data_IF_054222187040
#
_entry.id   IF_054222187040
#
_cell.length_a   1.000
_cell.length_b   1.000
_cell.length_c   1.000
_cell.angle_alpha   90.00
_cell.angle_beta   90.00
_cell.angle_gamma   90.00
#
_symmetry.space_group_name_H-M   'P 1'
#
loop_
_entity.id
_entity.type
_entity.pdbx_description
1 polymer ?
#
# COMPACT_ATOMS: atom_id res chain seq x y z
N UNK A 1 49.67 30.77 -46.68
CA UNK A 1 49.91 32.31 -46.00
C UNK A 1 49.83 32.05 -44.51
N UNK A 2 51.09 31.35 -43.92
CA UNK A 2 51.51 32.22 -43.05
C UNK A 2 50.62 32.08 -41.54
N UNK A 3 50.81 31.82 -40.20
CA UNK A 3 52.40 31.30 -39.67
C UNK A 3 52.09 30.47 -38.45
N UNK A 4 52.72 30.00 -37.93
CA UNK A 4 52.88 28.91 -36.84
C UNK A 4 53.69 29.85 -35.73
N UNK A 5 53.11 29.49 -34.22
CA UNK A 5 54.17 30.09 -33.20
C UNK A 5 53.90 28.56 -31.71
N UNK A 6 54.82 27.39 -31.87
CA UNK A 6 54.74 26.56 -30.84
C UNK A 6 55.90 27.54 -30.14
N UNK A 7 56.52 27.23 -28.76
CA UNK A 7 57.41 27.20 -28.19
C UNK A 7 57.39 26.16 -26.57
N UNK A 8 58.16 25.63 -26.77
CA UNK A 8 58.47 24.35 -26.19
C UNK A 8 59.74 24.86 -25.42
N UNK A 9 60.23 24.75 -24.43
CA UNK A 9 61.75 24.33 -23.87
C UNK A 9 61.21 23.78 -22.54
N UNK A 10 61.88 22.98 -22.58
CA UNK A 10 62.48 21.73 -21.75
C UNK A 10 63.62 21.90 -21.25
N UNK A 11 64.20 21.44 -19.98
CA UNK A 11 65.50 21.45 -19.79
C UNK A 11 66.45 21.55 -18.62
N UNK A 12 66.43 20.33 -17.75
CA UNK A 12 67.44 19.16 -16.87
C UNK A 12 67.83 20.08 -15.57
N UNK A 13 67.98 18.94 -14.66
CA UNK A 13 68.28 18.33 -13.87
C UNK A 13 69.96 19.11 -13.38
N UNK A 14 70.27 19.40 -12.44
CA UNK A 14 71.71 18.91 -12.09
C UNK A 14 71.61 18.67 -10.74
N UNK A 15 72.73 17.83 -10.18
CA UNK A 15 73.28 17.43 -8.75
C UNK A 15 74.65 17.80 -8.96
N UNK A 16 75.07 18.13 -7.79
CA UNK A 16 76.54 18.28 -7.22
C UNK A 16 76.10 19.81 -6.01
N UNK A 17 77.31 19.64 -4.92
CA UNK A 17 77.96 18.64 -4.27
C UNK A 17 78.54 19.57 -2.82
N UNK A 18 79.09 18.98 -1.92
CA UNK A 18 79.30 19.82 -0.49
C UNK A 18 81.03 19.94 -0.70
N UNK A 19 81.08 20.97 -0.02
CA UNK A 19 82.22 21.01 0.28
C UNK A 19 82.21 22.13 1.54
N UNK A 20 82.61 21.65 2.87
CA UNK A 20 83.43 21.96 3.66
C UNK A 20 83.91 23.56 4.00
N UNK A 21 83.53 24.04 4.96
CA UNK A 21 84.71 25.31 5.59
C UNK A 21 84.91 25.10 6.94
N UNK A 22 86.40 24.89 7.53
CA UNK A 22 87.08 24.74 8.46
C UNK A 22 87.44 25.96 8.80
N UNK A 23 86.85 26.68 10.07
CA UNK A 23 87.13 27.77 10.48
C UNK A 23 87.96 27.55 12.30
N UNK A 24 89.34 27.75 12.53
CA UNK A 24 89.82 27.66 13.54
C UNK A 24 90.06 28.89 14.31
N UNK A 25 89.71 28.71 15.71
CA UNK A 25 90.39 29.72 16.52
C UNK A 25 90.01 28.55 18.05
N UNK A 26 91.22 28.37 18.70
CA UNK A 26 91.62 28.02 19.69
C UNK A 26 91.85 29.30 21.05
N UNK A 27 91.59 29.51 22.47
CA UNK A 27 91.59 28.87 23.16
C UNK A 27 91.34 29.55 24.79
N UNK A 28 90.72 29.10 25.12
CA UNK A 28 90.65 29.16 26.78
C UNK A 28 90.48 28.01 27.51
N UNK A 29 91.31 28.02 28.82
CA UNK A 29 91.37 26.61 30.16
C UNK A 29 90.27 26.55 30.69
N UNK A 30 89.93 25.66 31.24
CA UNK A 30 89.66 24.82 32.38
C UNK A 30 89.45 23.30 32.35
N UNK A 31 90.55 22.57 33.22
CA UNK A 31 90.78 21.32 33.61
C UNK A 31 89.29 21.09 34.20
N UNK A 32 88.66 19.79 33.58
CA UNK A 32 87.21 19.25 34.49
C UNK A 32 87.13 18.15 33.19
N UNK A 33 87.76 16.59 33.71
CA UNK A 33 87.66 15.58 33.13
C UNK A 33 86.11 14.94 33.83
N UNK A 34 85.16 15.19 32.82
CA UNK A 34 83.57 14.34 33.36
C UNK A 34 83.66 13.13 33.00
N UNK A 35 83.69 11.68 33.74
CA UNK A 35 83.44 10.54 33.74
C UNK A 35 82.77 10.40 32.77
N UNK A 36 82.94 10.04 31.39
CA UNK A 36 81.55 9.45 30.27
C UNK A 36 80.44 8.69 31.17
N UNK A 37 79.39 9.01 31.58
CA UNK A 37 78.30 8.17 32.36
C UNK A 37 77.60 8.09 31.24
N UNK A 38 77.20 6.96 30.34
CA UNK A 38 76.45 6.37 29.24
C UNK A 38 74.73 7.84 29.62
N UNK A 39 74.64 8.27 28.39
CA UNK A 39 73.12 8.90 27.95
C UNK A 39 72.14 7.68 28.13
N UNK A 40 71.34 7.99 29.27
CA UNK A 40 70.01 7.50 28.84
C UNK A 40 69.33 7.29 27.86
N UNK A 41 69.43 6.20 27.26
CA UNK A 41 68.37 5.75 26.00
C UNK A 41 67.22 5.84 26.04
N UNK A 42 66.55 7.36 26.15
CA UNK A 42 65.16 6.91 25.89
C UNK A 42 64.18 8.78 25.38
N UNK A 43 64.62 8.52 24.10
CA UNK A 43 63.85 9.57 23.35
C UNK A 43 62.84 9.04 23.49
N UNK A 44 61.43 9.12 23.94
CA UNK A 44 60.06 8.29 24.04
C UNK A 44 59.65 9.30 23.01
N UNK A 45 60.14 8.92 21.64
CA UNK A 45 58.76 8.77 20.82
C UNK A 45 57.57 8.76 20.89
N UNK A 46 56.55 10.26 21.58
CA UNK A 46 55.04 10.16 21.77
C UNK A 46 54.77 9.32 20.48
N UNK A 47 53.80 8.44 20.39
CA UNK A 47 53.19 7.73 19.54
C UNK A 47 52.31 8.99 19.14
N UNK A 48 51.43 9.26 18.56
CA UNK A 48 50.55 10.25 17.92
C UNK A 48 49.37 9.20 18.50
N UNK A 49 48.82 10.30 19.72
CA UNK A 49 47.82 10.08 20.17
C UNK A 49 46.57 9.50 18.93
N UNK A 50 46.75 8.11 18.60
CA UNK A 50 45.06 7.33 17.49
C UNK A 50 44.39 7.35 18.72
N UNK A 51 43.03 8.58 18.42
CA UNK A 51 41.84 8.72 19.48
C UNK A 51 41.42 8.15 18.25
N UNK A 52 40.86 6.77 18.89
CA UNK A 52 39.76 5.53 18.45
C UNK A 52 38.64 6.65 18.57
N UNK A 53 37.87 6.63 17.57
CA UNK A 53 36.29 7.41 17.51
C UNK A 53 35.51 6.37 17.95
N UNK A 54 34.81 6.59 18.63
CA UNK A 54 33.56 5.81 19.37
C UNK A 54 32.66 5.83 17.70
N UNK A 55 32.62 4.42 16.98
CA UNK A 55 31.99 4.08 16.11
C UNK A 55 30.06 4.04 16.67
N UNK A 56 29.71 4.86 15.81
CA UNK A 56 28.06 4.66 16.18
C UNK A 56 27.10 3.73 16.01
N UNK A 57 26.20 3.87 15.92
CA UNK A 57 24.74 2.39 15.71
C UNK A 57 23.90 2.66 14.72
N UNK A 58 23.60 2.37 13.24
CA UNK A 58 22.33 2.89 12.72
C UNK A 58 21.28 1.42 13.05
N UNK A 59 20.01 1.75 13.32
CA UNK A 59 19.17 0.65 13.13
C UNK A 59 17.79 1.05 12.20
N UNK A 60 17.51 0.39 11.76
CA UNK A 60 15.69 0.60 10.68
C UNK A 60 15.15 -0.05 11.49
N UNK A 61 14.11 0.53 10.97
CA UNK A 61 12.46 0.22 11.48
C UNK A 61 11.55 0.32 10.75
N UNK A 62 10.67 -0.75 10.83
CA UNK A 62 9.22 -0.20 10.01
C UNK A 62 8.29 1.51 10.49
N UNK A 63 7.79 2.00 10.22
CA UNK A 63 7.38 2.99 10.67
C UNK A 63 5.62 2.80 10.02
N UNK A 64 4.89 2.01 11.87
CA UNK A 64 3.90 1.89 12.07
C UNK A 64 2.62 3.08 11.58
N UNK A 65 3.05 4.53 11.60
CA UNK A 65 2.17 5.45 10.98
C UNK A 65 1.81 5.51 9.87
N UNK A 66 2.55 4.98 8.56
CA UNK A 66 2.38 5.20 7.29
C UNK A 66 3.28 3.80 6.14
N UNK A 67 2.48 3.65 5.33
CA UNK A 67 0.72 3.14 5.13
C UNK A 67 0.04 2.64 6.74
N UNK A 68 -1.08 3.09 7.25
CA UNK A 68 -1.26 3.11 8.45
C UNK A 68 -2.03 1.34 8.95
N UNK A 69 -2.72 1.36 7.53
CA UNK A 69 -3.32 -0.01 6.80
C UNK A 69 -3.18 -0.29 6.13
N UNK A 70 -4.02 -2.03 5.56
CA UNK A 70 -4.08 -2.32 4.61
C UNK A 70 -4.41 -1.63 3.52
N UNK A 71 -4.80 -2.00 2.26
CA UNK A 71 -4.56 -1.50 1.20
C UNK A 71 -5.31 -1.55 -0.13
N UNK A 72 -6.29 -1.15 -0.71
CA UNK A 72 -6.75 -2.16 -2.26
C UNK A 72 -6.09 -1.03 -3.18
N UNK A 73 -5.75 -1.45 -4.15
CA UNK A 73 -4.99 -0.56 -5.58
C UNK A 73 -5.63 -1.18 -7.09
N UNK A 74 -5.58 -0.44 -7.91
CA UNK A 74 -6.16 -1.24 -9.14
C UNK A 74 -4.47 -1.51 -10.18
N UNK A 75 -4.63 -2.14 -10.60
CA UNK A 75 -3.49 -2.72 -11.55
C UNK A 75 -3.22 -1.64 -12.80
N UNK A 76 -1.82 -0.90 -12.78
CA UNK A 76 -1.50 0.35 -13.45
C UNK A 76 -1.52 1.41 -12.67
N UNK A 77 -1.46 0.97 -11.44
CA UNK A 77 -1.52 2.87 -10.03
C UNK A 77 -0.05 2.87 -10.20
N UNK A 78 -0.12 4.40 -10.26
CA UNK A 78 1.73 4.49 -10.30
C UNK A 78 2.01 5.21 -8.98
N UNK A 79 2.86 5.59 -8.49
CA UNK A 79 3.08 6.54 -7.31
C UNK A 79 2.33 5.76 -5.92
N UNK A 80 2.29 4.51 -5.93
CA UNK A 80 1.18 3.76 -4.99
C UNK A 80 2.10 4.22 -3.52
N UNK A 81 2.16 4.84 -2.43
CA UNK A 81 2.74 4.57 -1.47
C UNK A 81 2.74 3.38 -0.67
N UNK A 82 3.35 2.34 -0.54
CA UNK A 82 3.32 0.90 0.06
C UNK A 82 3.80 0.94 1.77
N UNK A 83 5.18 1.06 1.63
CA UNK A 83 5.63 1.45 2.74
C UNK A 83 6.13 2.73 3.37
N UNK A 84 6.77 2.61 4.84
CA UNK A 84 7.58 3.31 5.27
C UNK A 84 7.95 2.96 6.50
N UNK A 85 9.92 3.59 6.26
CA UNK A 85 10.58 3.16 7.00
C UNK A 85 11.41 4.04 7.95
N UNK A 86 11.77 3.68 9.49
CA UNK A 86 12.20 4.99 9.87
C UNK A 86 14.12 4.52 10.06
N UNK A 87 15.03 5.54 9.67
CA UNK A 87 16.38 5.10 9.90
C UNK A 87 16.72 5.78 11.10
N UNK A 88 17.34 5.56 12.40
CA UNK A 88 17.92 6.27 13.49
C UNK A 88 19.14 5.69 13.87
N UNK A 89 19.92 6.94 13.79
CA UNK A 89 21.68 6.73 14.31
C UNK A 89 21.77 7.33 15.77
N UNK A 90 22.82 6.77 15.92
CA UNK A 90 23.37 7.25 17.35
C UNK A 90 24.80 7.29 17.36
N UNK A 91 25.51 8.12 18.01
CA UNK A 91 26.43 8.62 18.40
C UNK A 91 27.70 8.83 17.09
N UNK A 92 26.85 9.34 15.52
CA UNK A 92 27.65 9.67 14.68
C UNK A 92 26.29 9.99 13.76
N UNK A 93 26.88 10.52 12.72
CA UNK A 93 25.71 10.58 11.62
C UNK A 93 26.15 9.37 10.44
N UNK A 94 25.48 9.08 9.24
CA UNK A 94 25.48 8.06 8.64
C UNK A 94 25.29 8.38 7.27
N UNK A 95 25.69 8.07 6.18
CA UNK A 95 25.03 8.07 4.73
C UNK A 95 24.67 6.67 4.37
N UNK A 96 23.45 6.49 3.97
CA UNK A 96 22.95 5.05 3.49
C UNK A 96 23.15 5.44 1.49
N UNK A 97 23.90 4.24 1.21
CA UNK A 97 23.93 4.35 -0.29
C UNK A 97 23.27 3.65 -0.89
N UNK A 98 23.16 2.18 -0.19
CA UNK A 98 22.09 0.91 -0.86
C UNK A 98 21.27 0.44 -0.19
N UNK A 99 20.02 -0.20 -0.47
CA UNK A 99 18.69 -0.54 -0.01
C UNK A 99 17.85 -1.03 -0.87
N UNK A 100 17.87 -2.46 -0.77
CA UNK A 100 17.29 -3.40 -1.43
C UNK A 100 15.62 -3.93 -0.72
N UNK A 101 14.93 -3.92 -1.76
CA UNK A 101 13.48 -4.36 -1.48
C UNK A 101 12.78 -5.46 -2.13
N UNK A 102 12.40 -6.03 -1.45
CA UNK A 102 11.70 -7.62 -2.03
C UNK A 102 9.57 -7.14 -2.16
N UNK A 103 9.08 -8.00 -3.09
CA UNK A 103 7.93 -7.95 -3.24
C UNK A 103 7.63 -9.45 -2.79
N UNK A 104 6.75 -9.43 -1.71
CA UNK A 104 6.10 -10.79 -1.55
C UNK A 104 4.55 -11.06 -1.14
N UNK A 105 4.20 -12.43 -1.06
CA UNK A 105 2.87 -12.24 -0.46
C UNK A 105 2.49 -11.98 0.87
N UNK A 106 1.20 -11.52 1.44
CA UNK A 106 0.82 -11.23 3.11
C UNK A 106 1.54 -12.23 3.66
N UNK A 107 1.94 -13.55 3.85
CA UNK A 107 3.62 -13.87 4.58
C UNK A 107 4.63 -13.52 5.05
N UNK A 108 5.01 -12.35 4.06
CA UNK A 108 6.18 -11.80 4.20
C UNK A 108 7.40 -12.45 3.61
N UNK A 109 7.15 -14.03 3.17
CA UNK A 109 8.27 -15.06 2.88
C UNK A 109 8.90 -14.35 2.00
N UNK A 110 10.34 -14.38 1.75
CA UNK A 110 11.17 -14.25 0.80
C UNK A 110 11.75 -15.48 0.13
N UNK A 111 10.82 -16.39 -0.32
CA UNK A 111 10.78 -17.55 -1.02
C UNK A 111 10.40 -17.62 -2.50
N UNK A 112 11.03 -18.44 -3.10
CA UNK A 112 10.57 -18.29 -4.49
C UNK A 112 9.25 -18.43 -5.00
N UNK A 113 8.61 -18.99 -4.11
CA UNK A 113 6.83 -19.54 -4.68
C UNK A 113 6.54 -18.73 -3.87
N UNK A 114 6.82 -17.18 -2.99
CA UNK A 114 5.87 -15.95 -2.58
C UNK A 114 6.03 -14.72 -3.54
N UNK A 115 6.92 -14.57 -4.68
CA UNK A 115 6.99 -13.62 -5.11
C UNK A 115 5.65 -13.27 -5.63
N UNK A 116 5.70 -11.64 -5.65
CA UNK A 116 4.46 -11.46 -6.71
C UNK A 116 5.00 -10.24 -7.59
N UNK A 117 6.45 -10.58 -7.70
CA UNK A 117 7.19 -9.20 -7.94
C UNK A 117 6.59 -9.28 -10.05
N UNK A 118 5.67 -9.95 -10.36
CA UNK A 118 4.84 -9.63 -11.68
C UNK A 118 3.61 -8.66 -11.68
N UNK A 119 3.98 -8.38 -10.25
CA UNK A 119 2.32 -7.25 -9.86
C UNK A 119 3.18 -5.80 -10.18
N UNK A 120 4.33 -5.58 -9.52
CA UNK A 120 5.06 -4.54 -9.55
C UNK A 120 5.95 -4.08 -10.57
N UNK A 121 5.94 -3.16 -11.54
CA UNK A 121 7.42 -2.50 -12.20
C UNK A 121 7.89 -2.02 -11.83
N UNK A 122 7.88 -1.19 -10.68
CA UNK A 122 9.00 -0.51 -10.23
C UNK A 122 8.47 -0.30 -9.05
N UNK A 123 9.95 -0.02 -8.58
CA UNK A 123 9.81 0.69 -6.59
C UNK A 123 10.73 1.88 -7.20
N UNK A 124 10.40 3.39 -6.38
CA UNK A 124 10.69 4.64 -6.34
C UNK A 124 11.14 4.50 -4.53
N UNK A 125 12.20 4.76 -3.96
CA UNK A 125 12.48 5.14 -2.59
C UNK A 125 12.81 6.88 -2.56
N UNK A 126 11.65 7.73 -2.45
CA UNK A 126 11.94 8.65 -1.27
C UNK A 126 12.73 9.11 -0.09
N UNK A 127 13.65 10.22 0.25
CA UNK A 127 14.72 9.54 1.28
C UNK A 127 15.14 11.18 1.22
N UNK A 128 15.62 11.63 2.63
CA UNK A 128 16.26 12.82 2.99
C UNK A 128 17.90 12.61 1.97
N UNK A 129 18.55 14.30 2.07
CA UNK A 129 19.66 14.30 1.79
C UNK A 129 20.42 14.79 2.66
N UNK A 130 20.29 15.70 3.43
CA UNK A 130 20.70 17.08 3.70
C UNK A 130 20.57 16.68 5.40
N UNK A 131 21.47 16.62 6.21
CA UNK A 131 21.70 16.55 7.79
C UNK A 131 21.50 17.83 8.49
N UNK A 132 20.70 18.53 7.92
CA UNK A 132 20.11 19.82 8.48
C UNK A 132 18.88 19.86 8.11
N UNK A 133 18.20 19.17 7.10
CA UNK A 133 17.09 18.97 6.94
C UNK A 133 16.37 17.86 6.66
N UNK A 134 16.44 16.97 7.87
CA UNK A 134 16.17 15.49 7.98
C UNK A 134 14.44 15.10 8.10
N UNK A 135 13.98 15.98 7.34
CA UNK A 135 12.02 15.96 7.42
C UNK A 135 11.64 15.61 5.96
N UNK A 136 12.90 16.67 5.27
CA UNK A 136 12.65 16.92 3.69
C UNK A 136 12.94 15.81 2.82
N UNK A 137 12.12 15.02 2.00
CA UNK A 137 12.56 14.01 1.41
C UNK A 137 12.64 14.73 -0.02
N UNK A 138 14.14 15.44 0.12
CA UNK A 138 14.32 15.62 -1.35
C UNK A 138 15.52 14.84 -2.59
N UNK A 139 16.01 13.99 -1.62
CA UNK A 139 16.05 12.65 -2.89
C UNK A 139 15.09 11.79 -3.48
N UNK A 140 15.15 10.85 -4.66
CA UNK A 140 14.49 10.08 -5.08
C UNK A 140 15.40 9.06 -5.61
N UNK A 141 15.36 7.84 -5.88
CA UNK A 141 15.83 6.69 -6.87
C UNK A 141 14.94 6.05 -7.10
N UNK A 142 14.97 5.22 -8.48
CA UNK A 142 13.50 4.33 -9.14
C UNK A 142 14.66 3.42 -9.27
N UNK A 143 14.45 2.11 -9.53
CA UNK A 143 14.51 0.87 -10.40
C UNK A 143 13.57 0.12 -10.14
N UNK A 144 13.48 -0.93 -11.56
CA UNK A 144 12.23 -1.78 -12.13
C UNK A 144 12.33 -2.68 -11.39
N UNK A 145 11.72 -3.84 -11.01
CA UNK A 145 11.68 -5.10 -10.19
C UNK A 145 12.08 -6.37 -11.35
N UNK A 146 13.28 -6.72 -10.98
CA UNK A 146 13.47 -8.08 -11.85
C UNK A 146 13.87 -9.16 -10.92
N UNK A 147 13.05 -9.71 -10.66
CA UNK A 147 12.72 -11.21 -9.80
C UNK A 147 12.25 -10.84 -8.88
N UNK A 148 12.38 -11.70 -7.39
CA UNK A 148 12.27 -11.17 -6.47
C UNK A 148 12.42 -9.57 -5.20
N UNK A 149 13.53 -9.01 -6.10
CA UNK A 149 14.25 -8.23 -5.24
C UNK A 149 14.34 -6.81 -6.45
N UNK A 150 14.47 -5.95 -6.10
CA UNK A 150 15.09 -4.31 -6.40
C UNK A 150 16.04 -3.59 -5.15
N UNK A 151 17.11 -3.35 -5.65
CA UNK A 151 18.06 -2.94 -5.38
C UNK A 151 18.08 -1.16 -5.66
N UNK A 152 18.28 -0.37 -4.62
CA UNK A 152 18.40 0.69 -5.28
C UNK A 152 19.55 1.53 -4.59
N UNK A 153 20.64 1.68 -4.92
CA UNK A 153 21.58 2.40 -5.07
C UNK A 153 22.34 4.00 -5.37
N UNK A 154 23.41 4.47 -4.80
CA UNK A 154 23.68 5.34 -5.28
C UNK A 154 22.58 6.53 -4.48
N UNK A 155 22.38 6.74 -3.30
CA UNK A 155 21.20 7.04 -2.24
C UNK A 155 21.42 8.39 -2.24
N UNK A 156 22.48 8.45 -1.51
CA UNK A 156 23.23 9.80 -0.66
C UNK A 156 22.08 10.10 0.42
N UNK A 157 21.14 9.05 1.11
CA UNK A 157 20.63 8.96 2.01
C UNK A 157 21.42 9.81 3.22
N UNK A 158 20.72 10.48 4.40
CA UNK A 158 21.58 10.86 5.21
C UNK A 158 20.90 10.99 6.57
N UNK A 159 21.29 10.08 7.52
CA UNK A 159 20.68 10.29 9.02
C UNK A 159 21.13 10.56 9.96
N UNK A 160 20.92 11.61 10.57
CA UNK A 160 21.80 12.70 11.52
C UNK A 160 21.99 12.02 12.77
N UNK A 161 22.94 12.19 13.21
CA UNK A 161 23.27 11.61 14.64
C UNK A 161 22.41 11.92 15.99
N UNK A 162 21.96 10.70 16.94
CA UNK A 162 21.33 10.97 17.87
C UNK A 162 19.92 11.41 17.04
N UNK A 163 19.21 11.48 15.90
CA UNK A 163 17.79 11.74 15.29
C UNK A 163 17.39 10.04 14.48
N UNK A 164 16.67 10.65 13.96
CA UNK A 164 16.08 10.04 12.87
C UNK A 164 15.76 10.72 11.60
N UNK A 165 15.58 9.78 10.76
CA UNK A 165 14.72 10.39 9.25
C UNK A 165 13.62 9.17 8.90
N UNK A 166 12.75 9.26 7.91
CA UNK A 166 12.01 8.35 7.61
C UNK A 166 11.88 8.29 5.66
N UNK A 167 11.67 6.98 5.60
CA UNK A 167 12.12 7.11 4.09
C UNK A 167 10.63 6.29 3.64
N UNK A 168 10.33 6.66 1.89
CA UNK A 168 9.20 6.37 1.56
C UNK A 168 9.45 5.33 0.46
N UNK A 169 8.71 4.41 0.61
CA UNK A 169 8.82 3.23 -0.90
C UNK A 169 7.39 3.39 -1.53
N UNK A 170 7.47 3.69 -2.57
CA UNK A 170 6.21 4.26 -3.65
C UNK A 170 6.21 2.77 -4.52
N UNK A 171 5.64 1.87 -5.04
CA UNK A 171 5.38 0.87 -6.17
C UNK A 171 4.27 1.26 -7.52
N UNK A 172 5.19 1.07 -8.52
CA UNK A 172 4.25 1.57 -9.79
C UNK A 172 3.74 -0.13 -10.44
N UNK A 173 2.24 -0.36 -9.80
CA UNK A 173 1.88 -1.68 -10.32
C UNK A 173 1.82 -1.51 -11.50
N UNK A 174 2.13 -2.92 -11.89
CA UNK A 174 1.98 -3.40 -13.43
C UNK A 174 0.44 -3.53 -14.24
N UNK A 175 0.69 -3.39 -15.45
CA UNK A 175 -0.81 -3.21 -16.11
C UNK A 175 -0.99 -4.95 -16.29
N UNK A 176 -2.62 -4.90 -16.27
CA UNK A 176 -3.15 -6.32 -16.50
C UNK A 176 -3.21 -6.69 -18.16
N UNK A 177 -2.11 -7.76 -18.51
CA UNK A 177 -2.54 -7.98 -19.85
C UNK A 177 -3.06 -9.76 -19.82
N UNK A 178 -4.72 -9.39 -19.78
CA UNK A 178 -5.62 -10.75 -20.02
C UNK A 178 -4.71 -11.29 -21.09
N UNK A 179 -4.40 -12.53 -19.97
CA UNK A 179 -3.88 -13.68 -20.88
C UNK A 179 -1.77 -13.73 -20.46
N UNK A 180 -1.69 -14.55 -19.56
CA UNK A 180 -0.28 -15.26 -19.30
C UNK A 180 1.30 -14.64 -18.82
N UNK A 181 0.72 -14.04 -17.93
CA UNK A 181 1.68 -13.42 -17.15
C UNK A 181 1.81 -11.42 -16.51
N UNK A 182 0.64 -11.55 -16.22
CA UNK A 182 0.25 -10.36 -15.57
C UNK A 182 -0.26 -10.35 -13.98
N UNK A 183 -0.35 -9.92 -13.16
CA UNK A 183 -0.80 -9.29 -11.51
C UNK A 183 -2.05 -10.23 -11.65
N UNK A 184 -2.25 -11.28 -10.59
CA UNK A 184 -3.54 -11.79 -10.21
C UNK A 184 -4.81 -11.21 -9.43
N UNK A 185 -5.72 -11.29 -9.62
CA UNK A 185 -6.61 -9.74 -9.40
C UNK A 185 -6.84 -10.86 -7.46
N UNK A 186 -6.85 -9.99 -6.72
CA UNK A 186 -6.83 -10.05 -5.49
C UNK A 186 -5.54 -10.64 -4.64
N UNK A 187 -4.12 -10.18 -5.46
CA UNK A 187 -2.88 -10.79 -5.06
C UNK A 187 -2.48 -9.62 -3.80
N UNK A 188 -1.84 -10.35 -2.93
CA UNK A 188 -2.10 -9.23 -1.63
C UNK A 188 -0.39 -9.74 -1.42
N UNK A 189 0.47 -7.86 -1.95
CA UNK A 189 1.33 -7.60 -1.52
C UNK A 189 1.83 -7.32 -0.38
N UNK A 190 3.21 -7.75 -0.07
CA UNK A 190 3.69 -7.25 1.01
C UNK A 190 4.94 -7.04 0.93
N UNK A 191 5.76 -5.87 1.25
CA UNK A 191 7.38 -5.03 1.17
C UNK A 191 7.91 -5.53 2.30
N UNK A 192 9.37 -6.04 1.63
CA UNK A 192 10.17 -6.30 2.84
C UNK A 192 11.76 -5.40 2.22
N UNK A 193 12.39 -4.63 3.38
CA UNK A 193 13.48 -4.36 2.98
C UNK A 193 14.19 -5.95 3.57
N UNK A 194 14.91 -6.03 2.41
CA UNK A 194 15.40 -7.75 2.08
C UNK A 194 16.77 -7.11 2.70
N UNK A 195 17.71 -8.04 3.66
CA UNK A 195 18.93 -7.78 4.28
C UNK A 195 19.19 -9.60 4.03
N UNK A 196 18.75 -10.51 3.33
CA UNK A 196 18.44 -11.39 3.14
C UNK A 196 19.81 -11.70 1.82
N UNK A 197 21.19 -12.10 1.75
CA UNK A 197 21.80 -12.27 0.71
C UNK A 197 23.10 -12.63 1.06
N UNK A 198 23.85 -12.37 -0.44
CA UNK A 198 25.51 -13.23 0.14
C UNK A 198 26.39 -11.14 -0.25
N UNK A 199 25.85 -10.21 0.01
CA UNK A 199 26.29 -8.97 0.03
C UNK A 199 25.86 -7.68 -0.73
N UNK A 200 25.82 -6.80 -0.23
CA UNK A 200 25.30 -5.58 -1.12
C UNK A 200 23.94 -5.42 -0.92
N UNK A 201 22.89 -5.60 -0.35
CA UNK A 201 21.79 -5.57 -0.32
C UNK A 201 21.34 -4.78 0.66
N UNK A 202 22.15 -4.19 1.62
CA UNK A 202 22.34 -3.02 2.58
C UNK A 202 23.18 -2.26 2.58
N UNK A 203 24.03 -0.69 2.83
CA UNK A 203 24.83 -0.17 2.87
C UNK A 203 25.10 0.82 3.36
N UNK A 204 25.49 1.59 4.38
CA UNK A 204 25.79 2.63 5.08
C UNK A 204 27.28 2.89 5.71
N UNK A 205 27.43 4.33 5.87
CA UNK A 205 28.90 4.16 6.34
C UNK A 205 28.41 5.68 7.23
N UNK A 206 28.79 5.32 8.06
CA UNK A 206 29.64 6.27 9.83
C UNK A 206 30.08 7.77 9.21
N UNK A 207 30.70 8.84 9.11
CA UNK A 207 30.73 9.84 8.67
C UNK A 207 31.56 9.87 9.14
N UNK A 208 31.91 9.99 10.50
CA UNK A 208 33.00 10.36 11.34
C UNK A 208 33.91 9.35 11.50
N UNK A 209 33.27 8.15 12.32
CA UNK A 209 34.23 6.83 12.27
C UNK A 209 34.27 5.86 11.06
N UNK A 210 33.88 6.15 9.43
CA UNK A 210 34.31 5.36 8.75
C UNK A 210 33.51 3.77 8.77
N UNK A 211 33.09 3.76 9.75
CA UNK A 211 32.35 2.12 10.28
C UNK A 211 31.43 2.19 8.82
N UNK A 212 31.70 0.76 8.14
CA UNK A 212 30.17 0.66 7.19
C UNK A 212 29.36 -0.64 8.15
N UNK A 213 28.28 -0.41 8.16
CA UNK A 213 26.68 -0.91 8.60
C UNK A 213 26.50 -1.53 7.02
N UNK A 214 26.27 -2.93 7.00
CA UNK A 214 25.71 -4.13 6.19
C UNK A 214 24.93 -4.67 6.80
N UNK A 215 24.32 -5.44 5.56
CA UNK A 215 23.31 -6.65 5.62
C UNK A 215 23.34 -7.46 6.69
N UNK A 216 24.42 -7.70 7.32
CA UNK A 216 25.15 -8.44 8.44
C UNK A 216 24.36 -8.04 9.71
N UNK A 217 24.26 -6.51 9.62
CA UNK A 217 23.99 -5.88 11.19
C UNK A 217 22.72 -5.51 11.29
N UNK A 218 21.99 -6.05 10.25
CA UNK A 218 20.39 -5.86 9.92
C UNK A 218 19.17 -6.74 10.00
N UNK A 219 18.45 -7.47 10.48
CA UNK A 219 17.46 -8.42 10.02
C UNK A 219 16.30 -7.93 8.61
N UNK A 220 15.64 -9.00 7.97
CA UNK A 220 14.91 -8.45 7.14
C UNK A 220 13.90 -7.74 8.04
N UNK A 221 13.20 -6.92 7.25
CA UNK A 221 11.88 -5.69 8.25
C UNK A 221 10.59 -5.77 6.99
N UNK A 222 9.87 -6.34 7.23
CA UNK A 222 8.85 -6.81 6.67
C UNK A 222 7.69 -5.49 6.85
N UNK A 223 6.88 -4.78 5.82
CA UNK A 223 6.18 -3.88 6.23
C UNK A 223 4.92 -4.29 6.52
N UNK A 224 4.03 -3.78 7.50
CA UNK A 224 2.85 -4.39 8.44
C UNK A 224 1.52 -4.47 7.07
N UNK A 225 1.88 -3.51 6.05
CA UNK A 225 0.76 -3.52 5.70
C UNK A 225 0.34 -4.13 3.91
N UNK A 226 -0.55 -4.39 3.67
CA UNK A 226 -0.87 -5.56 2.87
C UNK A 226 -1.76 -4.63 1.64
N UNK A 227 -1.05 -4.85 0.60
CA UNK A 227 -1.80 -3.83 -0.74
C UNK A 227 -2.35 -5.36 -1.37
N UNK A 228 -3.80 -4.90 -1.82
CA UNK A 228 -4.68 -5.85 -2.26
C UNK A 228 -5.05 -5.69 -3.79
N UNK A 229 -4.37 -5.92 -4.70
CA UNK A 229 -4.39 -5.81 -6.20
C UNK A 229 -5.67 -6.55 -7.10
N UNK A 230 -5.93 -5.43 -7.55
CA UNK A 230 -7.44 -5.66 -8.38
C UNK A 230 -7.09 -5.51 -9.85
N UNK A 231 -7.76 -5.81 -11.19
CA UNK A 231 -7.56 -5.05 -12.26
C UNK A 231 -8.42 -3.91 -12.69
N UNK A 232 -9.51 -3.91 -12.03
CA UNK A 232 -10.14 -2.51 -11.75
C UNK A 232 -11.12 -2.88 -10.53
N UNK A 233 -11.39 -1.82 -9.52
CA UNK A 233 -11.62 -1.70 -8.05
C UNK A 233 -13.05 -0.73 -8.39
N UNK A 234 -14.39 -1.38 -8.12
CA UNK A 234 -15.51 -0.18 -8.56
C UNK A 234 -15.06 0.89 -7.74
N UNK A 235 -16.34 2.23 -8.12
CA UNK A 235 -16.35 3.41 -7.06
C UNK A 235 -17.86 3.29 -6.86
N UNK A 236 -18.16 3.28 -5.54
CA UNK A 236 -19.82 3.47 -5.18
C UNK A 236 -19.89 4.75 -5.05
N UNK A 237 -20.96 5.18 -4.63
CA UNK A 237 -21.35 6.55 -4.09
C UNK A 237 -22.96 6.73 -3.65
N UNK A 238 -23.45 7.15 -2.96
CA UNK A 238 -25.12 7.68 -2.68
C UNK A 238 -24.97 8.68 -4.19
N UNK A 239 -26.02 8.34 -4.59
CA UNK A 239 -26.69 8.91 -5.82
C UNK A 239 -27.73 10.23 -5.29
N UNK A 240 -28.21 10.93 -6.60
CA UNK A 240 -28.38 12.34 -6.18
C UNK A 240 -29.85 11.89 -4.94
N UNK A 241 -30.34 12.95 -4.12
CA UNK A 241 -31.42 12.89 -3.34
C UNK A 241 -32.38 12.43 -3.63
N UNK A 242 -33.33 11.31 -2.98
CA UNK A 242 -34.65 10.76 -2.81
C UNK A 242 -35.65 11.66 -1.97
N UNK A 243 -35.56 12.92 -2.04
CA UNK A 243 -36.05 13.78 -1.00
C UNK A 243 -36.29 13.21 0.45
N UNK A 244 -36.85 13.88 0.74
CA UNK A 244 -37.32 13.17 2.69
C UNK A 244 -38.30 12.82 3.26
N UNK A 245 -39.47 12.63 1.75
CA UNK A 245 -40.48 12.04 2.19
C UNK A 245 -40.73 10.33 2.47
N UNK A 246 -41.44 9.54 3.63
CA UNK A 246 -41.74 8.75 3.40
C UNK A 246 -43.34 8.50 3.14
N UNK A 247 -43.40 7.68 1.77
CA UNK A 247 -44.95 6.96 1.77
C UNK A 247 -45.18 5.65 1.92
N UNK A 248 -46.39 5.65 2.49
CA UNK A 248 -46.36 4.09 3.10
C UNK A 248 -47.64 3.70 2.44
N UNK A 249 -47.85 2.57 2.50
CA UNK A 249 -48.79 1.41 1.61
C UNK A 249 -48.73 1.35 0.64
N UNK A 250 -46.89 1.48 -0.15
CA UNK A 250 -46.38 1.23 -1.67
C UNK A 250 -45.37 0.43 -1.86
N UNK A 251 -44.80 0.35 -2.98
CA UNK A 251 -43.15 -0.04 -3.37
C UNK A 251 -42.55 1.82 -3.05
N UNK A 252 -41.76 1.80 -2.48
CA UNK A 252 -41.63 3.14 -2.41
C UNK A 252 -39.77 2.82 -2.55
N UNK A 253 -39.06 3.99 -3.60
CA UNK A 253 -37.60 3.76 -3.61
C UNK A 253 -37.38 4.39 -2.38
N UNK A 254 -36.06 3.79 -1.52
CA UNK A 254 -35.77 4.35 -0.25
C UNK A 254 -34.14 4.17 -0.33
N UNK A 255 -33.59 4.24 -1.04
CA UNK A 255 -32.18 4.24 -1.54
C UNK A 255 -31.36 4.20 -2.88
N UNK A 256 -30.48 5.27 -2.94
CA UNK A 256 -29.65 5.46 -4.53
C UNK A 256 -28.43 5.18 -4.76
N UNK A 257 -28.23 4.61 -5.31
CA UNK A 257 -26.45 4.48 -5.40
C UNK A 257 -25.70 4.66 -6.44
N UNK A 258 -24.57 4.73 -7.01
CA UNK A 258 -23.81 4.54 -8.33
C UNK A 258 -23.21 3.21 -7.84
N UNK A 259 -22.69 2.73 -9.40
CA UNK A 259 -21.61 2.23 -9.21
C UNK A 259 -20.67 2.14 -10.28
N UNK A 260 -19.57 2.54 -10.36
CA UNK A 260 -18.28 3.21 -11.70
C UNK A 260 -17.16 1.67 -11.92
N UNK A 261 -17.21 1.57 -12.85
CA UNK A 261 -16.49 0.76 -13.21
C UNK A 261 -15.07 1.66 -14.01
N UNK A 262 -13.62 1.66 -13.63
CA UNK A 262 -12.57 2.40 -14.10
C UNK A 262 -12.43 2.19 -15.63
N UNK A 263 -11.67 2.89 -16.19
CA UNK A 263 -11.61 2.34 -17.89
C UNK A 263 -10.38 1.36 -17.93
N UNK A 264 -9.69 0.92 -17.02
CA UNK A 264 -8.92 -0.27 -16.71
C UNK A 264 -9.53 -1.19 -17.07
N UNK A 265 -11.02 -1.83 -16.27
CA UNK A 265 -11.95 -3.09 -16.37
C UNK A 265 -13.34 -2.73 -16.69
N UNK A 266 -13.87 -3.96 -16.82
CA UNK A 266 -15.59 -3.84 -16.78
C UNK A 266 -15.15 -4.39 -14.99
N UNK A 267 -16.76 -4.18 -14.27
CA UNK A 267 -16.48 -4.43 -13.31
C UNK A 267 -17.94 -5.78 -12.87
N UNK A 268 -18.04 -6.33 -12.41
CA UNK A 268 -18.97 -6.91 -11.79
C UNK A 268 -19.84 -7.10 -10.64
N UNK A 269 -21.10 -6.18 -10.06
CA UNK A 269 -21.84 -6.54 -9.35
C UNK A 269 -22.76 -7.15 -9.14
N UNK A 270 -22.16 -8.68 -7.83
CA UNK A 270 -23.50 -9.51 -7.74
C UNK A 270 -24.35 -9.38 -6.47
N UNK A 271 -23.93 -8.73 -5.48
CA UNK A 271 -24.72 -8.95 -4.23
C UNK A 271 -24.38 -7.81 -3.23
N UNK A 272 -25.68 -7.23 -2.99
CA UNK A 272 -25.32 -6.16 -2.02
C UNK A 272 -26.06 -6.03 -0.78
N UNK A 273 -25.79 -5.59 0.42
CA UNK A 273 -26.38 -5.61 1.90
C UNK A 273 -26.73 -4.15 1.87
N UNK A 274 -27.86 -4.01 2.92
CA UNK A 274 -28.25 -2.71 2.98
C UNK A 274 -28.49 -2.48 4.53
N UNK A 275 -28.02 -2.07 5.59
CA UNK A 275 -27.89 -1.94 6.69
C UNK A 275 -29.23 -0.58 6.87
N UNK A 276 -30.48 -0.93 7.63
CA UNK A 276 -31.55 -0.02 7.21
C UNK A 276 -32.03 -0.19 9.15
N UNK A 277 -32.22 0.69 9.61
CA UNK A 277 -32.97 1.26 10.91
C UNK A 277 -34.23 1.99 10.76
N UNK A 278 -35.26 1.38 10.87
CA UNK A 278 -36.44 2.06 10.88
C UNK A 278 -37.16 1.86 12.36
N UNK A 279 -38.45 3.13 12.22
CA UNK A 279 -39.29 3.28 13.65
C UNK A 279 -40.70 3.71 12.85
N UNK A 280 -41.58 3.05 13.90
CA UNK A 280 -43.06 3.37 13.00
C UNK A 280 -43.22 2.53 11.94
N UNK A 281 -42.90 1.64 11.27
CA UNK A 281 -43.05 0.47 9.94
C UNK A 281 -43.32 -0.84 10.82
N UNK A 282 -43.84 -1.71 9.97
CA UNK A 282 -44.14 -2.85 10.31
C UNK A 282 -42.78 -3.76 9.33
N UNK A 283 -42.37 -4.87 10.11
CA UNK A 283 -40.94 -5.44 9.52
C UNK A 283 -41.49 -6.97 9.50
N UNK A 284 -42.38 -7.31 10.31
CA UNK A 284 -42.83 -8.57 10.03
C UNK A 284 -43.95 -8.80 9.69
N UNK A 285 -44.47 -9.51 8.63
CA UNK A 285 -46.43 -10.38 7.84
C UNK A 285 -45.98 -9.92 6.60
N UNK A 286 -47.69 -10.38 5.90
CA UNK A 286 -47.48 -9.94 4.46
C UNK A 286 -47.10 -8.68 3.53
N UNK A 287 -47.05 -7.44 4.44
CA UNK A 287 -47.44 -6.33 4.09
C UNK A 287 -46.10 -5.80 5.07
N UNK A 288 -44.85 -5.71 5.00
CA UNK A 288 -43.86 -5.02 5.31
C UNK A 288 -42.43 -5.40 4.63
N UNK A 289 -41.49 -4.49 5.62
CA UNK A 289 -40.14 -5.08 4.44
C UNK A 289 -39.71 -6.14 4.34
N UNK A 290 -40.05 -7.41 5.42
CA UNK A 290 -39.45 -8.64 5.08
C UNK A 290 -40.91 -9.67 4.11
N UNK A 291 -42.02 -9.28 4.56
CA UNK A 291 -43.09 -9.97 3.33
C UNK A 291 -43.38 -11.68 4.00
N UNK A 292 -42.96 -11.96 5.13
CA UNK A 292 -42.80 -13.15 5.87
C UNK A 292 -41.88 -14.30 5.04
N UNK A 293 -41.24 -13.86 3.82
CA UNK A 293 -40.16 -14.52 3.14
C UNK A 293 -39.38 -14.83 4.03
N UNK A 294 -38.99 -15.91 3.75
CA UNK A 294 -37.78 -16.71 4.52
C UNK A 294 -36.18 -16.03 3.45
N UNK A 295 -35.40 -15.32 4.41
CA UNK A 295 -34.30 -14.86 2.88
C UNK A 295 -33.75 -15.77 2.29
N UNK A 296 -33.65 -17.29 3.40
CA UNK A 296 -33.37 -18.30 2.31
C UNK A 296 -34.18 -19.25 1.39
N UNK A 297 -35.68 -18.24 1.30
CA UNK A 297 -36.57 -18.56 0.05
C UNK A 297 -36.45 -17.66 -1.08
N UNK A 298 -35.46 -16.79 -1.20
CA UNK A 298 -35.56 -15.66 -2.33
C UNK A 298 -35.41 -15.34 -3.55
N UNK A 299 -36.08 -16.03 -4.26
CA UNK A 299 -36.40 -16.60 -5.49
C UNK A 299 -37.21 -16.34 -6.13
N UNK A 300 -38.63 -16.00 -5.67
CA UNK A 300 -39.55 -15.19 -5.83
C UNK A 300 -39.82 -13.74 -6.46
N UNK A 301 -39.08 -13.48 -7.61
CA UNK A 301 -39.52 -12.37 -8.23
C UNK A 301 -40.61 -11.50 -8.12
N UNK A 302 -40.93 -12.00 -7.73
CA UNK A 302 -42.92 -11.50 -8.18
C UNK A 302 -43.04 -10.71 -7.05
N UNK A 303 -42.84 -11.20 -5.68
CA UNK A 303 -43.46 -10.43 -4.54
C UNK A 303 -42.28 -10.42 -3.80
N UNK A 304 -40.99 -10.38 -4.19
CA UNK A 304 -39.90 -9.75 -3.54
C UNK A 304 -39.69 -8.50 -2.70
N UNK A 305 -39.94 -7.77 -1.48
CA UNK A 305 -40.02 -6.92 -0.66
C UNK A 305 -39.28 -5.86 -0.69
N UNK A 306 -38.50 -6.13 -1.17
CA UNK A 306 -36.68 -5.22 -1.31
C UNK A 306 -36.29 -5.78 -2.82
N UNK A 307 -36.06 -4.67 -3.29
CA UNK A 307 -35.76 -5.20 -4.63
C UNK A 307 -34.70 -4.12 -5.28
N UNK A 308 -33.86 -4.21 -6.77
CA UNK A 308 -33.04 -3.07 -7.44
C UNK A 308 -33.66 -2.83 -8.59
N UNK A 309 -33.67 -1.57 -9.10
CA UNK A 309 -33.68 -1.56 -10.45
C UNK A 309 -32.15 -0.66 -11.20
N UNK A 310 -31.91 -0.82 -12.51
CA UNK A 310 -31.53 0.73 -12.70
C UNK A 310 -31.84 2.12 -12.79
N UNK A 311 -31.93 3.01 -12.45
CA UNK A 311 -32.50 3.77 -12.23
C UNK A 311 -33.27 4.48 -13.50
N UNK A 312 -34.10 4.86 -13.77
CA UNK A 312 -35.29 5.25 -14.55
C UNK A 312 -35.70 4.17 -15.57
N UNK A 313 -35.57 2.99 -15.32
CA UNK A 313 -35.76 1.62 -15.65
C UNK A 313 -37.45 0.49 -14.64
N UNK A 314 -37.68 0.10 -15.54
CA UNK A 314 -38.68 -0.96 -14.83
C UNK A 314 -38.49 -2.34 -14.55
N UNK A 315 -37.28 -3.11 -15.21
CA UNK A 315 -36.73 -3.87 -14.56
C UNK A 315 -35.58 -4.54 -13.39
N UNK A 316 -36.48 -5.09 -12.56
CA UNK A 316 -35.80 -5.38 -11.27
C UNK A 316 -34.28 -5.70 -11.81
N UNK A 317 -33.15 -5.56 -11.49
CA UNK A 317 -32.16 -6.03 -11.46
C UNK A 317 -31.12 -7.07 -10.52
N UNK A 318 -32.49 -6.75 -9.21
CA UNK A 318 -31.88 -7.13 -7.68
C UNK A 318 -33.10 -7.57 -7.24
N UNK A 319 -32.95 -8.86 -6.49
CA UNK A 319 -33.80 -9.21 -5.75
C UNK A 319 -33.35 -9.09 -4.47
N UNK A 320 -34.36 -9.00 -3.13
CA UNK A 320 -33.76 -9.56 -1.25
C UNK A 320 -34.77 -9.59 -0.28
N UNK A 321 -34.27 -9.41 0.47
CA UNK A 321 -35.10 -9.52 1.37
C UNK A 321 -34.61 -8.97 3.42
N UNK A 322 -36.11 -8.32 3.88
CA UNK A 322 -35.03 -7.70 5.18
C UNK A 322 -35.05 -8.49 6.11
N UNK A 323 -33.73 -8.99 6.57
CA UNK A 323 -33.87 -9.78 8.18
C UNK A 323 -33.92 -8.47 9.54
N UNK A 324 -35.11 -8.97 9.64
CA UNK A 324 -35.02 -7.90 10.88
C UNK A 324 -34.68 -8.08 12.10
N UNK A 325 -33.96 -9.38 12.07
CA UNK A 325 -32.95 -9.58 13.44
C UNK A 325 -32.25 -8.81 13.77
N UNK A 326 -31.07 -8.54 12.15
CA UNK A 326 -29.81 -8.31 11.91
C UNK A 326 -30.06 -6.52 11.59
N UNK A 327 -31.54 -5.97 11.15
CA UNK A 327 -31.30 -4.41 10.53
C UNK A 327 -31.24 -4.37 8.63
N UNK A 328 -30.67 -5.73 8.39
CA UNK A 328 -30.02 -5.68 6.95
C UNK A 328 -30.84 -6.47 6.07
N UNK A 329 -30.71 -5.74 5.16
CA UNK A 329 -31.10 -6.56 3.64
C UNK A 329 -30.12 -7.19 2.88
N UNK A 330 -30.42 -8.44 2.47
CA UNK A 330 -29.70 -9.30 1.30
C UNK A 330 -30.23 -9.26 0.03
N UNK A 331 -29.03 -8.84 -0.69
CA UNK A 331 -29.91 -8.26 -2.15
C UNK A 331 -29.23 -9.37 -3.11
N UNK A 332 -29.03 -9.86 -3.99
CA UNK A 332 -28.78 -10.63 -5.32
C UNK A 332 -28.77 -9.84 -6.44
N UNK A 333 -28.20 -9.49 -7.01
CA UNK A 333 -27.88 -8.82 -8.49
C UNK A 333 -28.10 -9.78 -9.98
N UNK A 334 -28.84 -9.14 -10.76
CA UNK A 334 -28.58 -9.71 -12.23
C UNK A 334 -29.17 -11.02 -11.93
N UNK A 335 -30.95 -10.82 -11.30
CA UNK A 335 -31.68 -12.25 -11.11
C UNK A 335 -32.30 -12.45 -12.83
N UNK A 336 -31.95 -13.25 -13.85
CA UNK A 336 -32.73 -13.34 -14.66
C UNK A 336 -34.30 -14.19 -14.47
N UNK A 337 -35.27 -13.50 -15.37
CA UNK A 337 -36.76 -13.96 -15.57
C UNK A 337 -36.91 -15.01 -15.80
N UNK A 338 -36.36 -15.72 -16.11
CA UNK A 338 -36.14 -17.50 -16.57
C UNK A 338 -35.58 -18.20 -16.47
N UNK A 339 -34.58 -18.52 -15.37
CA UNK A 339 -33.82 -19.17 -14.58
C UNK A 339 -32.25 -19.53 -15.30
N UNK A 340 -31.74 -18.55 -16.25
CA UNK A 340 -30.74 -18.79 -16.67
C UNK A 340 -29.74 -18.58 -15.62
N UNK A 341 -28.62 -19.27 -15.68
CA UNK A 341 -27.47 -19.12 -14.30
C UNK A 341 -26.52 -18.21 -14.33
N UNK A 342 -26.97 -16.92 -13.27
CA UNK A 342 -26.47 -15.89 -12.85
C UNK A 342 -24.85 -15.30 -12.91
N UNK A 343 -24.53 -14.04 -13.05
CA UNK A 343 -22.97 -13.98 -13.28
C UNK A 343 -23.39 -12.15 -13.14
N UNK A 344 -23.89 -11.75 -11.98
CA UNK A 344 -24.00 -10.55 -11.71
C UNK A 344 -24.45 -9.30 -12.65
N UNK A 345 -24.64 -7.97 -12.34
CA UNK A 345 -24.65 -6.97 -12.84
C UNK A 345 -23.60 -6.58 -13.85
N UNK A 346 -22.99 -6.47 -14.55
CA UNK A 346 -22.13 -5.80 -15.38
C UNK A 346 -22.10 -4.23 -15.45
N UNK A 347 -21.00 -3.92 -15.35
CA UNK A 347 -20.39 -2.25 -15.45
C UNK A 347 -19.53 -2.00 -16.38
N UNK A 348 -19.45 -1.32 -17.90
CA UNK A 348 -18.61 -1.76 -18.61
C UNK A 348 -17.32 -0.52 -18.31
N UNK A 349 -16.26 -0.78 -18.58
CA UNK A 349 -15.26 -0.33 -18.32
C UNK A 349 -15.53 1.26 -19.05
N UNK A 350 -15.18 1.97 -17.77
CA UNK A 350 -15.75 3.35 -18.09
C UNK A 350 -16.84 4.49 -17.55
N UNK A 351 -17.71 3.31 -17.20
CA UNK A 351 -19.11 3.54 -17.15
C UNK A 351 -19.68 4.04 -15.58
N UNK A 352 -20.50 4.32 -15.39
CA UNK A 352 -21.13 4.41 -14.57
C UNK A 352 -22.68 3.81 -14.09
N UNK A 353 -23.16 2.87 -13.73
CA UNK A 353 -24.53 2.66 -13.31
C UNK A 353 -24.82 3.01 -11.90
N UNK A 354 -26.74 4.08 -11.72
CA UNK A 354 -27.31 4.37 -10.64
C UNK A 354 -28.14 3.25 -10.70
N UNK A 355 -28.49 2.80 -8.97
CA UNK A 355 -29.23 2.06 -9.08
C UNK A 355 -30.24 2.59 -8.34
N UNK A 356 -31.84 2.22 -8.20
CA UNK A 356 -32.49 2.65 -7.33
C UNK A 356 -33.28 1.48 -6.36
N UNK A 357 -33.14 1.33 -4.96
CA UNK A 357 -33.43 0.10 -4.27
C UNK A 357 -34.94 0.97 -4.11
N UNK A 358 -35.79 -0.19 -3.84
CA UNK A 358 -37.25 -0.01 -3.81
C UNK A 358 -37.51 -1.39 -2.67
N UNK A 359 -38.40 -0.53 -1.37
CA UNK A 359 -38.78 -1.55 -0.29
C UNK A 359 -40.62 -1.21 -0.36
N UNK A 360 -41.05 -2.26 0.29
CA UNK A 360 -42.43 -2.48 0.38
C UNK A 360 -42.63 -1.60 1.69
N UNK A 361 -42.79 -0.67 2.29
CA UNK A 361 -42.93 0.61 3.43
C UNK A 361 -44.43 0.66 3.67
N UNK A 362 -44.91 -0.50 5.16
CA UNK A 362 -46.03 -0.14 5.86
C UNK A 362 -45.98 -0.33 7.04
N UNK A 363 -46.84 0.89 7.82
CA UNK A 363 -47.03 1.59 9.08
C UNK A 363 -47.36 0.24 9.97
N UNK A 364 -46.15 0.50 11.14
CA UNK A 364 -47.11 -0.22 12.14
C UNK A 364 -48.10 -0.06 12.97
N UNK A 365 -49.17 -1.38 13.38
CA UNK A 365 -49.77 -0.69 14.08
C UNK A 365 -50.11 0.07 15.51
N UNK A 366 -49.01 1.03 15.76
CA UNK A 366 -48.36 2.13 16.42
C UNK A 366 -48.35 3.29 16.08
N UNK A 367 -49.82 4.38 15.89
CA UNK A 367 -49.81 5.56 15.35
C UNK A 367 -48.91 6.68 16.50
N UNK A 368 -48.43 6.41 17.30
CA UNK A 368 -47.49 7.40 18.58
C UNK A 368 -46.23 7.34 17.46
N UNK A 369 -45.48 6.84 17.15
CA UNK A 369 -44.59 7.01 16.54
C UNK A 369 -43.88 7.51 15.11
N UNK A 370 -42.85 8.52 15.33
CA UNK A 370 -42.43 8.99 13.81
C UNK A 370 -42.16 7.83 12.56
N UNK A 371 -42.59 8.08 11.40
CA UNK A 371 -42.08 6.74 10.27
C UNK A 371 -40.77 7.49 10.59
N UNK A 372 -39.87 6.47 10.32
CA UNK A 372 -38.59 6.67 9.44
C UNK A 372 -37.75 5.74 8.66
N UNK A 373 -37.50 5.45 7.74
CA UNK A 373 -36.52 4.48 7.29
C UNK A 373 -35.39 5.12 6.80
N UNK A 374 -33.98 4.49 7.35
CA UNK A 374 -32.73 5.08 7.03
C UNK A 374 -32.00 3.88 6.54
N UNK A 375 -31.31 4.09 5.13
CA UNK A 375 -30.40 3.33 4.59
C UNK A 375 -29.59 3.58 3.91
N UNK A 376 -28.55 2.76 4.29
CA UNK A 376 -26.93 2.70 3.87
C UNK A 376 -26.42 1.57 3.29
N UNK A 377 -25.50 1.24 2.18
CA UNK A 377 -25.21 0.19 2.03
C UNK A 377 -24.05 -0.09 3.48
N UNK A 378 -24.52 -1.37 3.47
CA UNK A 378 -23.31 -2.28 4.95
C UNK A 378 -21.84 -1.80 4.37
N UNK A 379 -20.82 -1.47 5.27
CA UNK A 379 -19.16 -1.40 5.20
C UNK A 379 -18.94 -3.07 5.71
N UNK A 380 -17.70 -3.20 4.67
CA UNK A 380 -16.71 -4.36 5.05
C UNK A 380 -15.47 -3.98 5.89
N UNK A 381 -15.27 -4.24 6.80
CA UNK A 381 -14.47 -3.43 7.70
C UNK A 381 -13.07 -4.41 7.72
N UNK A 382 -13.28 -6.24 6.82
CA UNK A 382 -11.96 -6.77 6.74
C UNK A 382 -12.05 -7.07 5.68
N UNK A 383 -11.22 -7.27 4.73
CA UNK A 383 -10.42 -8.14 3.41
C UNK A 383 -10.85 -9.48 3.91
N UNK A 384 -11.83 -10.00 2.23
CA UNK A 384 -11.51 -11.62 2.17
C UNK A 384 -11.17 -11.91 1.12
N UNK A 385 -10.47 -12.68 0.92
CA UNK A 385 -10.08 -13.36 -0.21
C UNK A 385 -10.65 -14.14 -1.52
N UNK A 386 -10.64 -13.61 -2.62
CA UNK A 386 -11.05 -14.30 -3.54
C UNK A 386 -12.10 -15.64 -3.55
N UNK A 387 -13.22 -15.87 -3.75
CA UNK A 387 -13.29 -17.15 -3.50
C UNK A 387 -15.08 -16.74 -4.25
N UNK A 388 -15.73 -18.01 -4.12
CA UNK A 388 -16.89 -18.13 -5.21
C UNK A 388 -18.41 -17.33 -3.80
N UNK A 389 -19.20 -16.57 -4.66
CA UNK A 389 -20.30 -15.80 -3.83
C UNK A 389 -20.53 -17.49 -2.73
N UNK A 390 -20.91 -17.92 -3.18
CA UNK A 390 -21.50 -18.78 -1.74
C UNK A 390 -20.08 -19.14 -0.28
N UNK A 391 -19.21 -18.96 -0.82
CA UNK A 391 -17.95 -18.83 -0.03
C UNK A 391 -17.88 -17.41 0.89
N UNK A 392 -17.88 -16.48 0.24
CA UNK A 392 -17.93 -15.39 0.48
C UNK A 392 -19.51 -15.10 1.96
N UNK A 393 -20.53 -15.32 1.07
CA UNK A 393 -21.39 -15.24 2.22
C UNK A 393 -21.57 -15.93 3.58
N UNK A 394 -20.60 -17.39 3.04
CA UNK A 394 -20.79 -18.44 4.28
C UNK A 394 -19.86 -17.84 5.40
N UNK A 395 -18.30 -16.98 5.10
CA UNK A 395 -17.26 -16.58 6.00
C UNK A 395 -18.08 -15.24 6.73
N UNK A 396 -19.09 -14.82 5.98
CA UNK A 396 -19.73 -13.19 6.75
C UNK A 396 -21.06 -13.19 6.07
N UNK A 397 -22.01 -13.50 6.28
CA UNK A 397 -23.03 -13.65 5.74
C UNK A 397 -23.99 -12.30 5.99
N UNK A 398 -23.06 -10.96 6.87
CA UNK A 398 -23.68 -9.72 6.75
C UNK A 398 -22.52 -8.94 5.60
N UNK A 399 -21.52 -9.48 4.50
CA UNK A 399 -20.78 -8.64 3.70
C UNK A 399 -21.54 -7.61 2.77
N UNK A 400 -21.31 -6.57 3.19
CA UNK A 400 -21.66 -5.36 2.35
C UNK A 400 -22.11 -5.46 0.96
N UNK A 401 -21.09 -5.56 0.14
CA UNK A 401 -20.40 -5.62 -1.52
C UNK A 401 -20.22 -7.19 -2.01
N UNK A 402 -20.88 -7.87 -3.05
CA UNK A 402 -20.02 -8.59 -3.54
C UNK A 402 -19.57 -8.50 -4.93
N UNK A 403 -18.73 -8.63 -5.51
CA UNK A 403 -18.30 -7.76 -6.76
C UNK A 403 -16.84 -8.65 -7.63
N UNK A 404 -16.97 -8.74 -8.87
CA UNK A 404 -15.81 -9.03 -9.42
C UNK A 404 -15.37 -8.25 -10.67
N UNK A 405 -14.02 -8.50 -11.33
CA UNK A 405 -12.99 -7.27 -11.94
C UNK A 405 -13.14 -8.34 -13.43
N UNK A 406 -13.76 -9.59 -13.26
CA UNK A 406 -13.58 -10.71 -14.58
C UNK A 406 -12.43 -11.48 -14.60
N UNK A 407 -11.76 -11.17 -13.18
CA UNK A 407 -10.57 -11.59 -12.79
C UNK A 407 -9.87 -13.48 -13.60
N UNK A 408 -11.28 -14.05 -13.15
CA UNK A 408 -10.08 -15.28 -13.31
C UNK A 408 -9.70 -15.42 -14.71
N UNK A 409 -8.31 -15.95 -14.71
CA UNK A 409 -7.33 -16.70 -15.45
C UNK A 409 -8.10 -17.65 -16.46
N UNK A 410 -9.23 -18.22 -16.04
CA UNK A 410 -9.62 -19.40 -16.65
C UNK A 410 -10.44 -18.79 -17.88
N UNK A 411 -10.42 -17.59 -17.61
CA UNK A 411 -12.09 -16.66 -18.91
C UNK A 411 -12.83 -17.07 -18.45
N UNK A 412 -13.54 -17.96 -17.75
CA UNK A 412 -14.59 -18.39 -17.27
C UNK A 412 -15.22 -17.69 -15.88
N UNK A 413 -16.58 -17.05 -16.46
CA UNK A 413 -16.99 -15.79 -15.37
C UNK A 413 -18.48 -16.76 -13.92
N UNK A 414 -18.51 -16.73 -13.30
CA UNK A 414 -19.82 -17.21 -12.70
C UNK A 414 -19.99 -17.37 -11.26
N UNK A 415 -21.05 -17.45 -10.68
CA UNK A 415 -20.69 -17.46 -9.11
C UNK A 415 -20.24 -18.63 -8.34
N UNK A 416 -19.98 -19.52 -9.28
CA UNK A 416 -19.43 -20.26 -8.20
C UNK A 416 -17.66 -20.26 -8.90
N UNK A 417 -17.23 -19.46 -9.43
CA UNK A 417 -15.81 -19.12 -9.83
C UNK A 417 -15.00 -18.72 -8.48
N UNK A 418 -13.55 -18.81 -8.49
CA UNK A 418 -12.89 -17.99 -7.26
C UNK A 418 -11.95 -16.83 -8.14
N UNK A 419 -13.02 -15.70 -7.85
CA UNK A 419 -12.70 -14.49 -8.46
C UNK A 419 -13.69 -13.21 -7.52
N UNK A 420 -14.73 -13.49 -6.85
CA UNK A 420 -15.43 -12.84 -6.50
C UNK A 420 -14.61 -11.98 -4.87
N UNK A 421 -14.73 -10.75 -4.58
CA UNK A 421 -14.70 -9.87 -3.44
C UNK A 421 -15.55 -9.40 -2.43
N UNK A 422 -15.28 -9.26 -1.22
CA UNK A 422 -16.09 -8.57 -0.84
C UNK A 422 -15.90 -6.50 -0.97
N UNK A 423 -16.63 -5.91 -0.35
CA UNK A 423 -16.39 -4.57 -0.74
C UNK A 423 -15.45 -3.95 0.33
N UNK A 424 -14.59 -4.60 0.48
CA UNK A 424 -13.82 -4.02 1.79
C UNK A 424 -12.88 -2.86 1.17
N UNK A 425 -12.84 -1.78 2.28
CA UNK A 425 -11.88 -0.42 1.21
C UNK A 425 -12.21 0.16 -0.36
N UNK A 426 -13.28 -0.09 -0.61
CA UNK A 426 -14.17 -0.11 -2.21
C UNK A 426 -14.22 1.65 -1.96
N UNK A 427 -13.74 2.42 -3.07
CA UNK A 427 -13.75 3.44 -3.04
C UNK A 427 -15.21 4.30 -2.67
N UNK A 428 -15.42 5.43 -2.16
CA UNK A 428 -16.82 6.08 -2.11
C UNK A 428 -17.55 4.89 -1.35
N UNK A 429 -17.64 4.15 -0.79
CA UNK A 429 -18.44 3.05 -0.37
C UNK A 429 -19.34 3.53 0.81
N UNK A 430 -20.91 3.95 0.61
CA UNK A 430 -21.45 4.94 0.83
C UNK A 430 -21.88 5.01 2.62
N UNK A 431 -21.70 4.94 3.63
CA UNK A 431 -21.57 4.97 5.00
C UNK A 431 -22.43 6.12 5.34
N UNK A 432 -22.92 6.95 4.89
CA UNK A 432 -23.88 7.65 5.57
C UNK A 432 -25.39 7.45 5.14
N UNK A 433 -26.12 7.03 6.14
CA UNK A 433 -27.41 7.28 5.75
C UNK A 433 -28.32 8.24 4.86
N UNK A 434 -29.45 7.77 4.18
CA UNK A 434 -29.96 8.40 3.88
C UNK A 434 -31.63 8.13 4.57
N UNK A 435 -32.38 9.30 4.98
CA UNK A 435 -33.34 8.77 5.68
C UNK A 435 -34.72 9.61 5.18
N UNK A 436 -35.68 8.64 5.27
CA UNK A 436 -36.97 9.07 4.82
C UNK A 436 -38.13 9.10 6.12
N UNK A 437 -38.74 10.12 6.03
CA UNK A 437 -39.46 10.50 7.21
C UNK A 437 -40.87 11.14 6.99
#
# INVERSE_FOLDING_TARGET
MKTKKKWLIGGTILILLATLVIGASSNYLGAFKPKLTTAPSSIKTMEPATTKVKAGTLSVEKDASSPVENQIAPGGEDDLLVARFKLTATDEDFEVDTMTFAVTNSSGSLSAGSSLADCVASLTLLYPTSLSTPSVLDGSTSSAIAGINSQLTSLGLMVPKDSHVYVELYADLADHSLEGGSLDSDDALSFTLNTSGTGGEFEATGLTSGTTVTESDLGDITADTITYVYRTIPTVANATSLGSSLITGTDQEVYRFTVSADSNGDVVLQYVALQIATTGLETTGTNSLSNDISCSDSYDYTNAPIYITEHGKSTKVGIGCYNTATGTAAITMNVSSSGGTNSGTVISAGNTKTFSVYADVYEDSSTSTAKTISTKIKADNNHVNAASVSSILSADPSVGLIWSDYGSASGTHGESTAEWMNGYKVPGMPVSYVTLS
#
